data_IF_986542991867
#
_entry.id   IF_986542991867
#
_cell.length_a   1.000
_cell.length_b   1.000
_cell.length_c   1.000
_cell.angle_alpha   90.00
_cell.angle_beta   90.00
_cell.angle_gamma   90.00
#
_symmetry.space_group_name_H-M   'P 1'
#
loop_
_entity.id
_entity.type
_entity.pdbx_description
1 polymer ?
#
# COMPACT_ATOMS: atom_id res chain seq x y z
N UNK A 1 -2.68 6.34 21.78
CA UNK A 1 -3.13 7.04 20.47
C UNK A 1 -2.66 6.15 18.76
N UNK A 2 -2.98 6.07 17.95
CA UNK A 2 -2.36 5.42 16.84
C UNK A 2 -1.34 6.27 16.59
N UNK A 3 -0.07 5.57 16.41
CA UNK A 3 1.15 5.48 16.17
C UNK A 3 1.02 6.73 14.98
N UNK A 4 1.64 7.90 14.33
CA UNK A 4 2.07 8.87 13.30
C UNK A 4 3.56 9.01 12.85
N UNK A 5 3.66 8.59 11.68
CA UNK A 5 4.82 8.78 10.65
C UNK A 5 4.62 9.75 9.71
N UNK A 6 5.67 10.83 10.14
CA UNK A 6 5.57 11.98 8.76
C UNK A 6 6.94 12.11 8.04
N UNK A 7 6.99 11.72 6.84
CA UNK A 7 7.99 11.62 5.93
C UNK A 7 7.88 12.24 4.79
N UNK A 8 9.01 12.76 4.09
CA UNK A 8 8.70 13.26 2.92
C UNK A 8 8.35 12.34 1.58
N UNK A 9 9.47 10.80 1.59
CA UNK A 9 9.19 10.11 0.14
C UNK A 9 8.60 9.05 0.95
N UNK A 10 8.50 7.87 -0.12
CA UNK A 10 7.47 6.64 -0.01
C UNK A 10 8.99 5.89 0.63
N UNK A 11 9.86 5.83 0.09
CA UNK A 11 10.91 4.45 0.84
C UNK A 11 11.07 4.88 2.55
N UNK A 12 11.19 6.35 2.55
CA UNK A 12 11.67 6.73 4.00
C UNK A 12 10.09 6.41 4.89
N UNK A 13 8.71 7.00 4.34
CA UNK A 13 7.68 6.02 5.30
C UNK A 13 7.86 4.80 5.57
N UNK A 14 7.83 3.82 4.25
CA UNK A 14 8.25 2.52 4.11
C UNK A 14 9.08 2.01 5.68
N UNK A 15 10.56 2.22 5.73
CA UNK A 15 11.21 2.52 6.55
C UNK A 15 10.95 2.44 8.04
N UNK A 16 9.87 3.57 7.94
CA UNK A 16 9.66 4.41 9.41
C UNK A 16 8.47 3.68 9.65
N UNK A 17 7.44 3.22 9.15
CA UNK A 17 6.72 1.84 9.22
C UNK A 17 7.33 0.71 10.11
N UNK A 18 7.88 -0.28 8.96
CA UNK A 18 8.95 -1.14 9.52
C UNK A 18 9.19 -1.10 11.28
N UNK A 19 10.75 -0.04 10.99
CA UNK A 19 10.64 0.39 12.51
C UNK A 19 9.62 0.51 13.80
N UNK A 20 8.18 1.48 13.19
CA UNK A 20 7.11 1.13 14.23
C UNK A 20 6.75 0.06 14.88
N UNK A 21 6.64 -0.98 13.71
CA UNK A 21 5.84 -2.40 14.34
C UNK A 21 7.29 -2.81 15.11
N UNK A 22 8.38 -3.13 14.59
CA UNK A 22 8.87 -3.43 15.20
C UNK A 22 9.68 -3.16 16.82
N UNK A 23 9.74 -1.90 17.10
CA UNK A 23 9.65 -1.08 18.53
C UNK A 23 8.54 -1.10 19.35
N UNK A 24 7.35 -1.21 18.45
CA UNK A 24 5.96 -1.29 19.69
C UNK A 24 4.98 -2.41 19.01
N UNK A 25 5.65 -3.21 18.48
CA UNK A 25 4.81 -3.99 17.91
C UNK A 25 4.37 -4.94 18.64
N UNK A 26 3.19 -5.71 18.89
CA UNK A 26 2.50 -6.78 19.97
C UNK A 26 2.76 -8.57 18.68
N UNK A 27 2.67 -9.30 19.56
CA UNK A 27 2.97 -10.46 19.37
C UNK A 27 1.55 -10.43 18.75
N UNK A 28 1.10 -11.37 17.50
CA UNK A 28 -0.03 -11.58 16.84
C UNK A 28 -0.32 -12.84 16.38
N UNK A 29 -1.15 -13.68 16.09
CA UNK A 29 -1.43 -14.64 15.34
C UNK A 29 -2.27 -14.46 14.23
N UNK A 30 -2.05 -14.73 12.79
CA UNK A 30 -3.03 -14.72 11.87
C UNK A 30 -3.11 -16.43 10.96
N UNK A 31 -4.25 -16.88 11.35
CA UNK A 31 -3.88 -18.03 11.44
C UNK A 31 -3.44 -19.23 12.58
N UNK A 32 -2.29 -19.85 11.62
CA UNK A 32 -1.15 -20.62 12.25
C UNK A 32 0.17 -19.34 12.54
N UNK A 33 0.24 -18.08 11.61
CA UNK A 33 1.52 -17.81 11.48
C UNK A 33 1.53 -16.37 12.44
N UNK A 34 2.83 -16.51 13.18
CA UNK A 34 2.63 -15.59 14.52
C UNK A 34 3.26 -14.30 13.45
N UNK A 35 2.82 -12.90 13.74
CA UNK A 35 3.06 -11.86 13.39
C UNK A 35 3.23 -10.66 14.09
N UNK A 36 4.50 -9.73 13.89
CA UNK A 36 4.05 -8.60 14.75
C UNK A 36 3.23 -7.19 14.18
N UNK A 37 1.92 -7.01 15.19
CA UNK A 37 1.24 -5.67 14.43
C UNK A 37 1.19 -4.40 15.46
N UNK A 38 1.23 -3.90 15.41
CA UNK A 38 0.71 -2.26 15.75
C UNK A 38 -0.66 -2.60 16.29
N UNK A 39 -1.07 -2.45 17.59
CA UNK A 39 -2.85 -3.08 17.93
C UNK A 39 -3.64 -1.46 17.98
N UNK A 40 -3.21 -0.17 17.69
CA UNK A 40 -4.13 0.75 17.45
C UNK A 40 -3.90 1.72 15.86
N UNK A 41 -3.00 0.89 15.20
CA UNK A 41 -3.00 1.39 14.10
C UNK A 41 -2.29 2.40 13.81
N UNK A 42 -1.40 2.43 12.52
CA UNK A 42 -0.26 3.77 12.03
C UNK A 42 -0.77 4.60 10.79
N UNK A 43 -0.97 5.70 11.39
CA UNK A 43 -1.23 6.62 10.38
C UNK A 43 -0.22 7.17 9.65
N UNK A 44 0.07 7.18 8.45
CA UNK A 44 1.06 7.80 7.52
C UNK A 44 1.22 8.99 6.89
N UNK A 45 1.95 10.09 6.77
CA UNK A 45 1.68 11.27 6.22
C UNK A 45 2.84 11.44 4.90
N UNK A 46 2.90 11.27 3.81
CA UNK A 46 3.74 11.39 2.91
C UNK A 46 4.02 12.81 1.99
N UNK A 47 4.72 13.82 2.42
CA UNK A 47 4.85 15.18 1.83
C UNK A 47 4.91 15.39 0.57
N UNK A 48 5.53 14.55 0.07
CA UNK A 48 5.93 14.85 -1.25
C UNK A 48 6.33 13.12 -1.86
N UNK A 49 5.09 12.48 -2.33
CA UNK A 49 4.75 11.25 -3.14
C UNK A 49 5.46 11.67 -4.37
N UNK A 50 6.39 10.28 -4.79
CA UNK A 50 7.10 10.02 -5.86
C UNK A 50 7.10 8.56 -6.36
N UNK A 51 6.75 8.61 -7.61
CA UNK A 51 7.12 7.14 -8.30
C UNK A 51 8.52 6.62 -8.52
N UNK A 52 9.26 7.42 -8.36
CA UNK A 52 10.73 6.70 -8.31
C UNK A 52 10.98 7.71 -7.05
N UNK A 53 11.81 6.55 -6.20
CA UNK A 53 12.06 6.35 -5.11
C UNK A 53 13.44 6.04 -4.84
N UNK A 54 14.78 7.05 -4.24
CA UNK A 54 15.78 6.18 -4.15
C UNK A 54 16.06 4.71 -3.17
N UNK A 55 15.45 4.98 -2.16
CA UNK A 55 14.95 3.91 -1.23
C UNK A 55 14.32 2.65 -1.52
N UNK A 56 13.49 2.83 -2.35
CA UNK A 56 12.50 1.77 -2.67
C UNK A 56 13.83 0.78 -4.10
N UNK A 57 14.02 2.22 -4.71
CA UNK A 57 15.40 1.58 -6.22
C UNK A 57 16.15 0.67 -5.53
N UNK A 58 16.36 1.08 -4.52
CA UNK A 58 17.73 0.34 -3.75
C UNK A 58 17.35 -0.73 -3.30
N UNK A 59 16.22 -1.09 -2.23
CA UNK A 59 15.99 -2.22 -1.59
C UNK A 59 15.03 -2.73 -1.39
N UNK A 60 13.88 -2.48 -2.57
CA UNK A 60 12.64 -2.59 -2.86
C UNK A 60 12.48 -3.81 -3.86
N UNK A 61 11.93 -5.27 -3.72
CA UNK A 61 11.63 -6.37 -4.73
C UNK A 61 11.04 -5.67 -5.74
N UNK A 62 11.72 -5.28 -6.93
CA UNK A 62 11.15 -5.04 -8.52
C UNK A 62 10.29 -5.14 -8.76
N UNK A 63 10.09 -7.33 -8.25
CA UNK A 63 9.32 -7.86 -8.96
C UNK A 63 7.75 -7.32 -8.14
N UNK A 64 7.92 -7.24 -6.64
CA UNK A 64 6.90 -6.86 -6.19
C UNK A 64 6.34 -5.57 -6.51
N UNK A 65 6.81 -4.53 -6.51
CA UNK A 65 6.72 -3.46 -6.98
C UNK A 65 5.90 -3.37 -8.70
N UNK A 66 6.61 -4.05 -9.54
CA UNK A 66 6.02 -4.06 -11.05
C UNK A 66 4.55 -4.82 -10.54
N UNK A 67 4.94 -6.02 -10.08
CA UNK A 67 3.31 -7.07 -9.66
C UNK A 67 2.19 -6.15 -9.23
N UNK A 68 2.83 -5.01 -8.12
CA UNK A 68 1.56 -4.56 -7.46
C UNK A 68 1.26 -3.21 -8.57
N UNK A 69 2.09 -2.62 -9.11
CA UNK A 69 1.87 -1.85 -10.44
C UNK A 69 0.71 -2.21 -11.27
N UNK A 70 0.57 -3.32 -11.66
CA UNK A 70 0.39 -3.83 -12.42
C UNK A 70 -1.57 -4.47 -12.07
N UNK A 71 -1.41 -4.57 -10.67
CA UNK A 71 -2.58 -4.66 -9.90
C UNK A 71 -3.62 -3.42 -9.70
N UNK A 72 -2.99 -2.26 -10.19
CA UNK A 72 -3.54 -0.66 -9.94
C UNK A 72 -4.06 -0.78 -11.80
N UNK A 73 -3.20 -1.47 -12.55
CA UNK A 73 -3.63 -0.80 -13.97
C UNK A 73 -5.00 -1.51 -14.75
N UNK A 74 -5.71 -0.39 -15.53
CA UNK A 74 -7.35 -0.51 -15.77
C UNK A 74 -6.84 -1.87 -16.85
N UNK A 75 -8.06 -2.62 -16.56
CA UNK A 75 -8.52 -3.70 -17.19
C UNK A 75 -7.59 -5.36 -16.92
N UNK A 76 -6.62 -4.86 -16.07
CA UNK A 76 -5.61 -5.95 -15.46
C UNK A 76 -6.26 -7.22 -14.52
N UNK A 77 -6.23 -8.49 -15.20
CA UNK A 77 -6.44 -9.48 -14.88
C UNK A 77 -5.01 -10.05 -14.05
N UNK A 78 -5.36 -10.76 -12.71
CA UNK A 78 -4.00 -11.80 -11.92
C UNK A 78 -4.97 -13.32 -11.72
N UNK A 79 -3.99 -14.12 -12.62
CA UNK A 79 -4.61 -15.40 -12.06
C UNK A 79 -4.82 -15.96 -10.64
N UNK A 80 -4.07 -15.27 -10.46
CA UNK A 80 -3.69 -15.71 -8.24
C UNK A 80 -4.67 -14.45 -7.16
N UNK A 81 -5.26 -14.05 -7.98
CA UNK A 81 -5.96 -12.80 -7.71
C UNK A 81 -7.37 -13.11 -7.40
N UNK A 82 -8.27 -13.03 -6.42
CA UNK A 82 -9.90 -12.51 -6.90
C UNK A 82 -10.17 -11.84 -7.87
N UNK A 83 -9.53 -10.54 -7.46
CA UNK A 83 -10.07 -9.02 -7.65
C UNK A 83 -8.30 -8.02 -8.32
N UNK A 84 -8.51 -7.23 -9.29
CA UNK A 84 -7.14 -6.51 -9.37
C UNK A 84 -7.76 -4.72 -8.78
N UNK A 85 -7.14 -4.17 -8.01
CA UNK A 85 -7.34 -2.80 -7.46
C UNK A 85 -7.83 -2.01 -9.36
N UNK A 86 -7.65 -2.12 -10.42
CA UNK A 86 -8.28 -1.68 -11.38
C UNK A 86 -9.37 -1.88 -12.01
N UNK A 87 -9.81 -3.29 -11.92
CA UNK A 87 -11.17 -3.78 -11.79
C UNK A 87 -12.08 -3.04 -11.00
N UNK A 88 -11.15 -2.45 -9.59
CA UNK A 88 -12.20 -2.14 -8.65
C UNK A 88 -12.68 -0.42 -8.74
N UNK A 89 -11.26 0.11 -9.46
CA UNK A 89 -11.50 1.60 -9.64
C UNK A 89 -12.35 2.00 -10.95
N UNK A 90 -11.80 1.26 -12.37
CA UNK A 90 -12.68 1.27 -13.27
C UNK A 90 -13.61 0.89 -13.88
N UNK A 91 -14.46 -0.51 -13.07
CA UNK A 91 -15.19 -1.54 -13.54
C UNK A 91 -16.06 -1.96 -12.52
N UNK A 92 -16.08 -1.65 -11.26
CA UNK A 92 -16.62 -2.43 -10.09
C UNK A 92 -18.14 -2.43 -10.59
N UNK A 93 -18.51 -3.65 -10.46
CA UNK A 93 -20.39 -4.01 -11.19
C UNK A 93 -20.80 -2.87 -12.08
N UNK A 94 -19.34 -2.56 -13.02
CA UNK A 94 -19.83 -1.85 -14.46
C UNK A 94 -19.81 0.09 -13.99
N UNK A 95 -19.52 0.39 -13.17
CA UNK A 95 -19.09 1.17 -12.41
C UNK A 95 -17.81 2.22 -13.29
N UNK A 96 -17.67 2.80 -13.45
CA UNK A 96 -16.13 3.58 -13.50
C UNK A 96 -16.16 4.74 -12.46
N UNK A 97 -15.65 4.41 -11.44
CA UNK A 97 -15.54 5.07 -9.82
C UNK A 97 -14.79 6.21 -10.32
N UNK A 98 -13.58 6.15 -11.22
CA UNK A 98 -12.25 7.35 -11.66
C UNK A 98 -13.28 7.87 -12.01
N UNK A 99 -14.11 8.13 -13.36
CA UNK A 99 -14.91 9.09 -14.21
C UNK A 99 -15.91 9.46 -13.22
N UNK A 100 -16.71 9.07 -12.45
CA UNK A 100 -17.71 9.27 -11.54
C UNK A 100 -16.83 10.45 -10.36
N UNK A 101 -15.99 10.46 -10.18
CA UNK A 101 -15.07 11.54 -9.57
C UNK A 101 -14.75 12.30 -9.93
N UNK A 102 -14.06 12.45 -11.07
CA UNK A 102 -13.97 13.86 -12.19
C UNK A 102 -15.26 14.61 -11.71
N UNK A 103 -16.02 13.92 -12.76
CA UNK A 103 -17.41 14.74 -12.55
C UNK A 103 -17.73 15.54 -11.15
N UNK A 104 -17.50 15.30 -10.19
CA UNK A 104 -18.04 15.47 -9.31
C UNK A 104 -17.18 16.65 -8.29
N UNK A 105 -15.60 16.76 -8.97
CA UNK A 105 -14.53 17.69 -8.04
C UNK A 105 -14.82 18.93 -9.22
#
# INVERSE_FOLDING_TARGET
>A
MASSINEKSLGMAWIESIRSVLDNGDLHFDEDVSILELRLGLAVTITNPRVADPVIERWGDSSVVSRMQKKFTRNSRMDDRPFTYGELIYSKNGVNQFEWMLERI
#
